data_IF_468356015811
#
_entry.id   IF_468356015811
#
_cell.length_a   1.000
_cell.length_b   1.000
_cell.length_c   1.000
_cell.angle_alpha   90.00
_cell.angle_beta   90.00
_cell.angle_gamma   90.00
#
_symmetry.space_group_name_H-M   'P 1'
#
loop_
_entity.id
_entity.type
_entity.pdbx_description
1 polymer ?
#
# COMPACT_ATOMS: atom_id res chain seq x y z
N UNK A 1 24.14 -6.84 -8.25
CA UNK A 1 22.93 -5.72 -7.24
C UNK A 1 22.13 -6.82 -6.83
N UNK A 2 21.37 -6.68 -5.78
CA UNK A 2 19.97 -7.40 -5.18
C UNK A 2 19.15 -6.96 -6.34
N UNK A 3 17.81 -7.84 -6.78
CA UNK A 3 16.86 -7.56 -7.44
C UNK A 3 15.98 -7.05 -6.36
N UNK A 4 15.31 -6.24 -7.00
CA UNK A 4 14.02 -5.42 -5.89
C UNK A 4 12.49 -6.38 -6.03
N UNK A 5 12.03 -6.76 -5.02
CA UNK A 5 11.22 -7.12 -5.33
C UNK A 5 9.80 -6.94 -5.27
N UNK A 6 8.80 -6.93 -6.09
CA UNK A 6 7.97 -6.53 -6.08
C UNK A 6 6.67 -6.96 -6.19
N UNK A 7 5.13 -6.34 -5.64
CA UNK A 7 4.30 -6.86 -5.77
C UNK A 7 3.08 -6.37 -6.13
N UNK A 8 2.65 -6.87 -6.82
CA UNK A 8 0.74 -6.16 -7.63
C UNK A 8 0.06 -5.88 -6.58
N UNK A 9 -0.08 -4.39 -6.20
CA UNK A 9 -0.69 -3.43 -5.49
C UNK A 9 -2.21 -4.05 -5.93
N UNK A 10 -3.16 -4.30 -5.14
CA UNK A 10 -4.40 -4.60 -5.06
C UNK A 10 -5.20 -3.79 -6.08
N UNK A 11 -5.16 -2.30 -5.72
CA UNK A 11 -5.74 -0.68 -6.13
C UNK A 11 -5.53 -1.13 -7.70
N UNK A 12 -4.63 -1.74 -8.42
CA UNK A 12 -4.59 -1.75 -10.06
C UNK A 12 -5.45 -2.28 -10.50
N UNK A 13 -6.30 -3.34 -9.90
CA UNK A 13 -7.78 -3.73 -10.55
C UNK A 13 -8.50 -3.99 -9.60
N UNK A 14 -9.22 -2.81 -9.09
CA UNK A 14 -10.37 -2.75 -8.66
C UNK A 14 -11.19 -3.72 -8.37
N UNK A 15 -11.78 -4.02 -9.73
CA UNK A 15 -12.71 -5.03 -10.14
C UNK A 15 -12.37 -6.90 -9.98
N UNK A 16 -10.90 -6.72 -9.71
CA UNK A 16 -10.55 -8.02 -9.84
C UNK A 16 -11.19 -8.78 -8.43
N UNK A 17 -11.42 -10.24 -8.33
CA UNK A 17 -12.11 -11.00 -7.38
C UNK A 17 -10.29 -11.62 -6.55
N UNK A 18 -10.71 -11.80 -4.95
CA UNK A 18 -9.39 -11.75 -4.92
C UNK A 18 -8.41 -13.35 -5.78
N UNK A 19 -9.46 -14.24 -5.55
CA UNK A 19 -8.43 -15.04 -6.95
C UNK A 19 -7.65 -14.60 -7.74
N UNK A 20 -8.52 -14.00 -8.58
CA UNK A 20 -7.85 -13.17 -10.08
C UNK A 20 -6.96 -12.19 -9.66
N UNK A 21 -6.61 -12.23 -8.38
CA UNK A 21 -5.36 -10.76 -8.16
C UNK A 21 -4.18 -11.71 -7.78
N UNK A 22 -4.09 -13.19 -7.19
CA UNK A 22 -3.19 -14.34 -7.35
C UNK A 22 -3.10 -14.83 -8.54
N UNK A 23 -3.98 -15.20 -9.20
CA UNK A 23 -3.49 -15.29 -10.89
C UNK A 23 -3.21 -14.64 -12.18
N UNK A 24 -3.11 -13.14 -11.69
CA UNK A 24 -2.41 -11.81 -12.42
C UNK A 24 -1.02 -11.65 -12.04
N UNK A 25 -1.38 -11.66 -10.10
CA UNK A 25 0.53 -11.55 -9.73
C UNK A 25 1.57 -13.03 -10.05
N UNK A 26 1.38 -14.42 -10.52
CA UNK A 26 1.72 -15.30 -10.66
C UNK A 26 1.74 -15.05 -12.27
N UNK A 27 0.89 -14.93 -13.26
CA UNK A 27 0.76 -14.75 -14.79
C UNK A 27 1.97 -13.93 -14.97
N UNK A 28 1.89 -12.46 -14.45
CA UNK A 28 3.30 -11.40 -14.38
C UNK A 28 4.01 -11.38 -13.72
N UNK A 29 4.32 -12.62 -13.21
CA UNK A 29 6.04 -12.81 -12.64
C UNK A 29 6.05 -11.89 -11.28
N UNK A 30 5.54 -10.74 -10.47
CA UNK A 30 5.66 -10.40 -9.43
C UNK A 30 5.55 -11.06 -8.66
N UNK A 31 6.96 -11.03 -7.64
CA UNK A 31 7.37 -11.68 -6.52
C UNK A 31 6.22 -11.78 -5.45
N UNK A 32 5.56 -11.11 -5.66
CA UNK A 32 4.32 -11.00 -4.15
C UNK A 32 3.22 -9.87 -4.76
N UNK A 33 1.81 -10.34 -4.60
CA UNK A 33 0.53 -9.84 -4.48
C UNK A 33 -0.15 -8.85 -3.31
N UNK A 34 -0.98 -7.86 -3.55
CA UNK A 34 -1.70 -7.38 -2.32
C UNK A 34 -2.98 -8.21 -2.63
N UNK A 35 -3.90 -7.61 -1.38
CA UNK A 35 -5.06 -8.31 -1.19
C UNK A 35 -6.04 -7.24 -0.50
N UNK A 36 -6.75 -6.73 -1.11
CA UNK A 36 -8.08 -6.26 -0.79
C UNK A 36 -9.69 -6.83 0.16
N UNK A 37 -9.36 -7.02 1.17
CA UNK A 37 -10.66 -7.62 2.36
C UNK A 37 -11.67 -6.58 2.27
N UNK A 38 -12.75 -7.21 1.84
CA UNK A 38 -14.05 -6.46 2.07
C UNK A 38 -14.81 -7.29 2.97
N UNK A 39 -15.42 -5.98 3.75
CA UNK A 39 -15.99 -6.43 5.13
C UNK A 39 -17.37 -7.17 4.46
N UNK A 40 -18.06 -7.20 3.54
CA UNK A 40 -19.46 -7.39 3.40
C UNK A 40 -19.38 -8.81 2.83
N UNK A 41 -18.28 -9.67 2.05
CA UNK A 41 -17.99 -10.72 1.37
C UNK A 41 -17.53 -11.53 1.65
N UNK A 42 -16.01 -11.07 2.89
CA UNK A 42 -15.26 -11.88 2.94
C UNK A 42 -15.51 -13.23 4.40
N UNK A 43 -14.93 -13.93 3.92
CA UNK A 43 -15.34 -15.13 5.22
C UNK A 43 -14.74 -15.89 5.80
N UNK A 44 -14.37 -16.75 6.88
CA UNK A 44 -13.30 -17.69 6.77
C UNK A 44 -13.12 -18.77 6.07
N UNK A 45 -14.40 -19.10 5.39
CA UNK A 45 -13.60 -19.85 4.11
C UNK A 45 -13.26 -19.52 2.91
N UNK A 46 -12.96 -17.90 2.37
CA UNK A 46 -12.25 -17.47 1.76
C UNK A 46 -10.94 -17.37 2.03
N UNK A 47 -10.96 -17.03 3.55
CA UNK A 47 -9.32 -16.62 3.94
C UNK A 47 -8.57 -18.51 3.46
N UNK A 48 -9.33 -19.02 4.10
CA UNK A 48 -8.59 -20.27 3.59
C UNK A 48 -8.30 -20.86 2.06
N UNK A 49 -9.66 -20.63 0.83
CA UNK A 49 -9.17 -20.84 -0.45
C UNK A 49 -8.03 -19.67 -1.08
N UNK A 50 -7.72 -18.48 -0.21
CA UNK A 50 -6.94 -18.01 -1.10
C UNK A 50 -5.41 -17.86 -0.81
N UNK A 51 -5.71 -18.56 0.84
CA UNK A 51 -4.44 -18.83 1.37
C UNK A 51 -3.38 -20.00 0.31
N UNK A 52 -4.79 -20.54 0.02
CA UNK A 52 -4.44 -22.07 -0.29
C UNK A 52 -3.90 -22.07 -1.89
N UNK A 53 -4.63 -21.08 -2.53
CA UNK A 53 -4.35 -20.65 -4.29
C UNK A 53 -3.10 -20.14 -3.62
N UNK A 54 -2.81 -19.02 -3.36
CA UNK A 54 -1.39 -18.43 -3.08
C UNK A 54 -0.20 -19.34 -3.04
N UNK A 55 -0.08 -19.90 -2.14
CA UNK A 55 0.80 -20.78 -2.12
C UNK A 55 1.03 -22.08 -3.50
N UNK A 56 -0.34 -22.74 -3.83
CA UNK A 56 -0.12 -23.13 -5.06
C UNK A 56 0.40 -22.59 -6.29
N UNK A 57 0.23 -21.02 -6.55
CA UNK A 57 0.75 -20.27 -7.29
C UNK A 57 2.05 -19.45 -7.30
N UNK A 58 2.62 -19.91 -5.79
CA UNK A 58 3.89 -19.54 -5.66
C UNK A 58 3.82 -18.08 -5.49
N UNK A 59 3.05 -17.16 -4.87
CA UNK A 59 2.84 -15.91 -4.39
C UNK A 59 2.56 -15.89 -3.43
N UNK A 60 3.51 -15.10 -2.93
CA UNK A 60 2.92 -14.63 -1.88
C UNK A 60 3.12 -13.34 -1.26
N UNK A 61 1.84 -13.41 -0.16
CA UNK A 61 1.18 -11.80 0.33
C UNK A 61 1.70 -11.11 0.77
N UNK A 62 1.88 -9.59 0.10
CA UNK A 62 2.46 -8.92 0.99
C UNK A 62 2.18 -7.99 1.60
N UNK A 63 0.68 -7.67 1.66
CA UNK A 63 -0.09 -6.73 2.07
C UNK A 63 -1.48 -7.27 1.93
N UNK A 64 -2.45 -7.14 3.08
CA UNK A 64 -3.97 -6.79 2.86
C UNK A 64 -4.43 -5.44 3.18
N UNK A 65 -5.06 -4.62 2.51
CA UNK A 65 -6.06 -3.79 2.47
C UNK A 65 -7.34 -3.46 3.11
N UNK A 66 -8.07 -2.48 3.65
CA UNK A 66 -7.05 -1.51 3.82
C UNK A 66 -8.02 -1.24 5.34
N UNK A 67 -7.39 -1.36 6.63
CA UNK A 67 -8.08 -0.71 7.68
C UNK A 67 -7.93 0.68 7.85
N UNK A 68 -9.26 1.26 7.53
CA UNK A 68 -9.42 2.49 7.16
C UNK A 68 -10.14 3.13 9.29
N UNK A 69 -9.92 3.53 9.87
CA UNK A 69 -10.21 4.33 11.10
C UNK A 69 -10.94 5.67 10.70
N UNK A 70 -11.57 5.45 11.10
CA UNK A 70 -13.17 6.77 10.90
C UNK A 70 -13.15 7.59 12.11
N UNK A 71 -14.15 8.56 12.17
CA UNK A 71 -14.81 8.88 13.39
C UNK A 71 -15.52 8.49 14.11
N UNK A 72 -15.63 8.63 15.40
CA UNK A 72 -16.26 7.67 16.42
C UNK A 72 -15.77 6.72 17.11
N UNK A 73 -16.64 5.93 17.74
CA UNK A 73 -16.20 4.46 18.18
C UNK A 73 -14.86 3.69 17.58
N UNK A 74 -14.09 2.59 18.25
CA UNK A 74 -13.25 1.60 17.56
C UNK A 74 -13.56 0.61 17.00
N UNK A 75 -14.01 0.43 15.56
CA UNK A 75 -14.50 -0.19 15.05
C UNK A 75 -13.65 -1.97 15.28
N UNK A 76 -14.30 -2.76 15.74
CA UNK A 76 -14.27 -4.24 15.77
C UNK A 76 -13.41 -5.30 14.57
N UNK A 77 -14.21 -4.64 13.50
CA UNK A 77 -13.62 -5.06 12.19
C UNK A 77 -12.48 -5.08 11.77
N UNK A 78 -11.66 -3.61 12.19
CA UNK A 78 -10.28 -3.51 12.02
C UNK A 78 -9.59 -4.27 12.49
N UNK A 79 -10.08 -4.96 13.78
CA UNK A 79 -9.07 -6.06 14.88
C UNK A 79 -9.29 -7.10 14.02
N UNK A 80 -10.16 -7.64 13.73
CA UNK A 80 -10.18 -9.00 12.71
C UNK A 80 -9.44 -8.72 11.53
N UNK A 81 -9.22 -7.42 10.71
CA UNK A 81 -8.52 -7.26 9.54
C UNK A 81 -7.04 -8.06 9.87
N UNK A 82 -6.97 -7.42 11.03
CA UNK A 82 -5.58 -8.03 11.11
C UNK A 82 -5.14 -9.43 11.64
N UNK A 83 -6.33 -9.90 11.98
CA UNK A 83 -6.49 -11.58 12.08
C UNK A 83 -6.26 -11.94 10.80
N UNK A 84 -7.10 -11.58 9.72
CA UNK A 84 -7.63 -11.79 8.77
C UNK A 84 -6.23 -11.74 7.64
N UNK A 85 -5.82 -11.01 7.91
CA UNK A 85 -3.99 -10.51 7.19
C UNK A 85 -2.87 -11.77 7.76
N UNK A 86 -2.93 -12.04 9.07
CA UNK A 86 -2.35 -12.87 9.49
C UNK A 86 -2.40 -14.46 9.27
N UNK A 87 -3.73 -14.55 9.46
CA UNK A 87 -4.28 -16.51 8.86
C UNK A 87 -3.60 -16.51 6.85
N UNK A 88 -4.00 -15.68 6.27
CA UNK A 88 -3.72 -15.52 4.96
C UNK A 88 -2.04 -15.38 4.69
N UNK A 89 -1.49 -15.43 5.76
CA UNK A 89 0.29 -14.96 5.74
C UNK A 89 0.98 -14.06 5.07
N UNK A 90 -0.19 -12.75 5.13
CA UNK A 90 0.38 -11.77 4.47
C UNK A 90 1.55 -11.01 5.43
N UNK A 91 2.03 -9.92 5.07
CA UNK A 91 3.19 -9.63 6.00
C UNK A 91 3.04 -8.07 6.58
N UNK A 92 1.91 -7.78 6.35
CA UNK A 92 1.83 -6.32 6.33
C UNK A 92 0.14 -6.11 6.23
N UNK A 93 -0.43 -5.11 7.08
CA UNK A 93 -1.60 -4.55 7.16
C UNK A 93 -1.48 -3.01 6.68
N UNK A 94 -2.24 -2.67 5.55
CA UNK A 94 -1.99 -1.08 4.99
C UNK A 94 -3.68 -0.47 6.18
N UNK A 95 -3.34 0.65 6.59
CA UNK A 95 -3.88 1.78 7.49
C UNK A 95 -3.55 2.53 7.36
N UNK A 96 -5.00 3.67 7.53
CA UNK A 96 -5.12 5.18 7.02
C UNK A 96 -6.01 5.45 8.13
N UNK A 97 -6.33 6.73 8.32
CA UNK A 97 -7.17 7.55 9.33
C UNK A 97 -7.70 8.80 8.59
N UNK A 98 -9.41 8.91 8.28
CA UNK A 98 -9.98 9.77 8.26
C UNK A 98 -10.56 10.04 9.57
N UNK A 99 -9.47 9.80 10.64
CA UNK A 99 -10.65 10.61 12.08
C UNK A 99 -9.96 11.48 12.31
N UNK A 100 -10.29 13.40 12.35
CA UNK A 100 -9.56 14.56 12.62
C UNK A 100 -9.56 14.69 14.14
N UNK A 101 -9.82 13.67 15.04
CA UNK A 101 -9.23 13.53 16.20
C UNK A 101 -7.54 12.66 16.05
N UNK A 102 -6.68 13.48 16.24
CA UNK A 102 -5.33 12.52 16.36
C UNK A 102 -4.97 12.01 17.46
N UNK A 103 -5.63 12.11 18.83
CA UNK A 103 -5.29 11.23 19.88
C UNK A 103 -6.23 10.22 19.52
N UNK A 104 -7.33 9.85 18.98
CA UNK A 104 -8.21 9.10 18.68
C UNK A 104 -7.88 8.21 18.00
N UNK A 105 -7.07 8.55 16.55
CA UNK A 105 -6.02 8.02 15.67
C UNK A 105 -5.55 6.87 16.34
N UNK A 106 -4.77 7.69 17.25
CA UNK A 106 -3.36 6.80 17.76
C UNK A 106 -3.77 6.30 18.52
N UNK A 107 -5.01 5.83 19.16
CA UNK A 107 -5.17 5.07 20.35
C UNK A 107 -6.02 4.06 19.69
N UNK A 108 -6.81 4.66 18.33
CA UNK A 108 -7.45 3.36 17.68
C UNK A 108 -6.29 2.56 16.86
N UNK A 109 -4.84 3.10 16.18
CA UNK A 109 -4.07 2.47 15.52
C UNK A 109 -3.12 1.63 16.47
N UNK A 110 -3.16 2.24 17.83
CA UNK A 110 -2.18 1.34 19.04
C UNK A 110 -2.89 0.16 19.30
N UNK A 111 -4.52 0.30 19.15
CA UNK A 111 -5.44 -1.42 19.54
C UNK A 111 -4.81 -2.08 18.02
N UNK A 112 -4.80 -1.39 16.84
CA UNK A 112 -4.49 -2.38 15.60
C UNK A 112 -2.79 -2.99 16.03
N UNK A 113 -1.77 -2.33 16.37
CA UNK A 113 -0.12 -2.96 16.64
C UNK A 113 -0.54 -3.61 17.72
N UNK A 114 -1.18 -3.20 18.67
CA UNK A 114 -1.95 -4.44 20.25
C UNK A 114 -2.11 -6.19 19.34
N UNK A 115 -3.28 -6.06 18.64
CA UNK A 115 -3.41 -6.74 17.90
C UNK A 115 -2.45 -8.04 17.34
N UNK A 116 -1.69 -7.15 16.04
CA UNK A 116 -0.57 -7.85 15.42
C UNK A 116 0.40 -7.95 16.40
N UNK A 117 0.71 -7.70 17.47
CA UNK A 117 1.43 -8.50 18.23
C UNK A 117 1.47 -9.63 18.35
N UNK A 118 2.62 -10.88 17.50
CA UNK A 118 2.67 -11.95 18.15
C UNK A 118 2.08 -12.81 16.60
N UNK A 119 1.52 -11.99 15.51
CA UNK A 119 0.95 -12.29 14.63
C UNK A 119 1.83 -12.64 13.44
N UNK A 120 3.08 -11.68 13.16
CA UNK A 120 3.81 -11.46 12.53
C UNK A 120 3.37 -10.41 11.36
N UNK A 121 2.03 -9.92 11.28
CA UNK A 121 1.60 -9.00 10.44
C UNK A 121 2.07 -7.32 10.96
N UNK A 122 2.88 -6.33 10.27
CA UNK A 122 3.01 -5.44 10.71
C UNK A 122 2.18 -4.13 9.94
N UNK A 123 1.55 -3.21 11.23
CA UNK A 123 0.81 -2.61 10.93
C UNK A 123 1.03 -0.88 9.89
N UNK A 124 0.98 -0.67 8.96
CA UNK A 124 1.55 0.15 8.30
C UNK A 124 0.59 1.25 8.02
N UNK A 125 1.18 2.97 8.50
CA UNK A 125 0.44 3.92 8.87
C UNK A 125 0.57 4.65 7.78
N UNK A 126 -0.80 4.62 6.93
CA UNK A 126 -0.10 5.28 5.65
C UNK A 126 -1.06 7.10 5.57
N UNK A 127 -0.28 7.77 5.19
CA UNK A 127 -0.83 9.28 5.28
C UNK A 127 -0.28 9.85 3.92
N UNK A 128 -1.59 10.75 3.34
CA UNK A 128 -1.95 11.08 2.23
C UNK A 128 -3.15 12.39 2.59
N UNK A 129 -3.34 13.28 1.64
CA UNK A 129 -3.98 14.73 1.32
C UNK A 129 -5.17 14.49 1.21
N UNK A 130 -5.59 12.56 1.00
CA UNK A 130 -7.26 12.47 0.63
C UNK A 130 -7.35 11.66 1.95
N UNK A 131 -6.60 12.00 3.44
CA UNK A 131 -6.82 11.84 4.58
C UNK A 131 -7.04 12.93 5.29
N UNK A 132 -7.06 12.49 6.96
CA UNK A 132 -6.97 13.23 7.72
C UNK A 132 -5.40 13.19 8.35
N UNK A 133 -4.46 12.07 7.91
CA UNK A 133 -2.99 12.04 8.57
C UNK A 133 -2.36 12.01 7.02
N UNK A 134 -2.48 13.12 6.77
CA UNK A 134 -1.69 14.32 5.60
C UNK A 134 -0.38 14.17 5.44
N UNK A 135 0.38 14.20 6.38
CA UNK A 135 1.81 14.28 6.08
C UNK A 135 2.78 13.35 6.86
N UNK A 136 3.72 13.05 6.19
CA UNK A 136 4.81 12.29 7.14
C UNK A 136 5.06 13.28 8.13
N UNK A 137 5.31 14.19 8.64
CA UNK A 137 4.95 14.49 10.04
C UNK A 137 4.13 14.54 11.08
N UNK A 138 3.06 14.07 10.43
CA UNK A 138 1.60 13.74 11.62
C UNK A 138 1.94 11.92 11.24
N UNK A 139 1.94 11.00 10.65
CA UNK A 139 2.65 9.71 10.84
C UNK A 139 3.49 9.47 12.32
N UNK A 140 4.56 10.21 11.70
CA UNK A 140 5.58 10.21 12.75
C UNK A 140 5.34 10.45 13.92
N UNK A 141 4.78 11.60 14.16
CA UNK A 141 4.55 11.79 15.58
C UNK A 141 3.66 10.73 16.21
N UNK A 142 2.35 10.18 15.32
CA UNK A 142 1.95 9.27 15.62
C UNK A 142 2.60 7.92 15.96
N UNK A 143 2.85 7.42 15.44
CA UNK A 143 4.30 6.17 15.32
C UNK A 143 5.02 6.31 16.20
N UNK A 144 5.58 7.77 16.98
CA UNK A 144 6.62 7.60 18.30
C UNK A 144 5.40 7.78 19.24
N UNK A 145 4.06 7.84 19.29
CA UNK A 145 3.43 8.04 20.86
C UNK A 145 3.04 6.22 20.64
N UNK A 146 2.90 5.47 19.91
CA UNK A 146 2.58 4.23 20.05
C UNK A 146 3.36 3.37 20.28
N UNK A 147 3.03 2.07 21.00
CA UNK A 147 4.29 1.08 21.35
C UNK A 147 4.06 0.01 20.59
N UNK A 148 4.96 -0.63 20.89
CA UNK A 148 4.76 -2.27 19.58
C UNK A 148 5.60 -2.24 18.78
N UNK A 149 6.22 -3.44 18.36
CA UNK A 149 6.78 -3.08 17.28
C UNK A 149 6.19 -3.97 16.11
N UNK A 150 5.17 -3.92 15.94
CA UNK A 150 3.91 -4.26 14.60
C UNK A 150 3.76 -3.24 14.26
N UNK A 151 4.49 -1.51 14.35
CA UNK A 151 3.67 -0.63 13.76
C UNK A 151 4.93 -0.59 12.58
N UNK A 152 4.42 0.10 11.72
CA UNK A 152 4.87 0.54 10.31
C UNK A 152 4.72 2.14 9.63
N UNK A 153 5.64 2.60 9.09
CA UNK A 153 5.06 3.74 7.81
C UNK A 153 5.19 2.88 6.37
N UNK A 154 3.61 3.46 5.73
CA UNK A 154 3.98 3.13 4.64
C UNK A 154 4.35 4.40 3.77
N UNK A 155 5.29 4.05 2.62
CA UNK A 155 5.21 5.89 2.11
C UNK A 155 4.54 5.46 0.56
N UNK A 156 3.76 5.96 -0.02
CA UNK A 156 3.54 5.90 -1.47
C UNK A 156 3.91 6.83 -1.75
N UNK A 157 4.50 6.98 -3.27
CA UNK A 157 5.08 8.27 -3.86
C UNK A 157 3.97 9.41 -4.22
N UNK A 158 2.90 9.19 -3.97
CA UNK A 158 2.17 10.25 -5.04
C UNK A 158 1.68 11.02 -3.35
N UNK A 159 1.30 10.61 -2.54
CA UNK A 159 1.19 10.74 -1.47
C UNK A 159 2.05 11.57 -0.98
N UNK A 160 3.11 11.01 -0.60
CA UNK A 160 4.29 11.52 -0.34
C UNK A 160 5.10 13.16 -1.18
N UNK A 161 4.89 13.08 -2.09
CA UNK A 161 5.43 14.00 -3.36
C UNK A 161 3.77 15.27 -2.85
N UNK A 162 2.83 14.44 -2.76
CA UNK A 162 1.61 15.68 -2.61
C UNK A 162 1.60 16.50 -1.30
N UNK A 163 1.90 15.69 -0.25
CA UNK A 163 1.69 16.07 0.63
C UNK A 163 3.49 17.16 1.00
N UNK A 164 4.25 17.21 0.25
CA UNK A 164 5.49 18.15 -0.11
C UNK A 164 6.33 17.57 0.82
N UNK A 165 6.45 16.28 0.88
CA UNK A 165 7.63 15.27 1.61
C UNK A 165 9.11 15.94 0.81
N UNK A 166 10.06 15.50 1.58
CA UNK A 166 11.66 15.60 0.91
C UNK A 166 12.44 14.44 1.50
N UNK A 167 13.35 14.32 0.76
CA UNK A 167 14.17 12.92 0.53
C UNK A 167 14.96 12.72 1.81
N UNK A 168 15.11 14.27 2.53
CA UNK A 168 15.61 14.12 4.01
C UNK A 168 15.07 13.36 5.05
N UNK A 169 13.48 13.88 4.85
CA UNK A 169 12.88 13.44 6.09
C UNK A 169 12.45 11.87 6.18
N UNK A 170 12.73 11.16 4.78
CA UNK A 170 12.57 9.81 4.43
C UNK A 170 13.82 9.45 5.05
N UNK A 171 14.95 9.76 4.81
CA UNK A 171 16.31 9.19 5.05
C UNK A 171 16.25 9.33 6.71
N UNK A 172 15.19 10.68 7.51
CA UNK A 172 15.49 10.31 8.95
C UNK A 172 14.42 9.67 9.93
N UNK A 173 13.28 8.91 8.69
CA UNK A 173 12.75 8.11 9.50
C UNK A 173 13.45 6.33 10.13
N UNK A 174 12.90 6.23 10.97
CA UNK A 174 13.80 4.71 11.75
C UNK A 174 13.44 3.21 10.75
N UNK A 175 14.72 2.81 10.53
CA UNK A 175 14.44 1.89 9.65
C UNK A 175 13.61 0.83 9.47
N UNK A 176 13.90 0.58 11.17
CA UNK A 176 12.70 -0.87 11.45
C UNK A 176 11.38 -0.42 11.29
N UNK A 177 10.71 1.03 11.04
CA UNK A 177 9.37 0.99 11.01
C UNK A 177 8.98 0.97 9.13
N UNK A 178 10.24 0.58 8.33
CA UNK A 178 9.97 0.46 7.10
C UNK A 178 9.79 -0.62 6.69
N UNK A 179 8.64 -1.59 6.25
CA UNK A 179 8.51 -2.67 5.98
C UNK A 179 8.12 -2.98 4.41
N UNK A 180 7.98 -2.11 3.69
CA UNK A 180 7.69 -1.54 2.79
C UNK A 180 7.37 -0.37 1.93
N UNK A 181 6.99 -0.34 0.45
CA UNK A 181 6.58 1.05 0.21
C UNK A 181 6.00 0.80 -1.43
N UNK A 182 4.83 1.90 -1.52
CA UNK A 182 4.18 1.95 -3.03
C UNK A 182 4.33 2.99 -4.08
N UNK A 183 5.33 2.47 -4.80
CA UNK A 183 5.71 3.59 -5.48
C UNK A 183 4.78 3.27 -6.79
N UNK A 184 4.71 4.37 -7.40
CA UNK A 184 3.90 5.42 -8.86
C UNK A 184 4.38 6.13 -9.10
N UNK A 185 4.00 6.68 -10.71
CA UNK A 185 4.58 7.86 -10.75
C UNK A 185 3.10 8.37 -11.18
N UNK A 186 2.96 9.47 -11.36
CA UNK A 186 1.81 10.63 -11.65
C UNK A 186 2.10 11.75 -12.90
N UNK A 187 1.63 13.07 -12.89
CA UNK A 187 1.98 14.28 -13.49
C UNK A 187 2.51 14.91 -12.14
N UNK A 188 3.51 15.83 -12.83
CA UNK A 188 4.36 16.55 -11.64
C UNK A 188 3.08 17.73 -11.58
N UNK A 189 2.22 18.22 -12.34
CA UNK A 189 1.15 19.17 -11.28
C UNK A 189 0.37 18.56 -11.02
N UNK A 190 -0.05 18.54 -9.15
CA UNK A 190 -0.95 18.24 -8.26
C UNK A 190 -2.47 18.46 -8.87
N UNK A 191 -3.32 17.67 -7.92
CA UNK A 191 -4.55 18.65 -7.89
C UNK A 191 -5.00 19.46 -7.48
N UNK A 192 -6.13 20.43 -7.45
CA UNK A 192 -6.19 21.97 -6.05
C UNK A 192 -6.65 20.96 -5.30
N UNK A 193 -5.74 21.32 -4.14
CA UNK A 193 -6.05 20.96 -3.00
C UNK A 193 -7.51 21.35 -1.59
N UNK A 194 -8.09 22.09 -2.69
CA UNK A 194 -9.56 22.78 -2.37
C UNK A 194 -10.41 21.59 -2.86
N UNK A 195 -10.80 21.09 -3.83
CA UNK A 195 -11.64 20.08 -4.59
C UNK A 195 -10.93 18.60 -4.19
N UNK A 196 -11.87 17.86 -3.45
CA UNK A 196 -11.57 17.28 -2.95
C UNK A 196 -12.01 15.84 -4.01
N UNK A 197 -12.48 15.63 -5.10
CA UNK A 197 -12.73 15.26 -5.86
C UNK A 197 -11.86 14.86 -6.77
N UNK A 198 -11.14 16.21 -7.17
CA UNK A 198 -10.02 16.08 -7.74
C UNK A 198 -8.75 15.52 -6.92
N UNK A 199 -8.52 15.20 -5.84
CA UNK A 199 -7.69 14.58 -5.06
C UNK A 199 -7.75 12.98 -5.34
N UNK A 200 -9.07 12.84 -4.82
CA UNK A 200 -9.35 11.39 -5.02
C UNK A 200 -8.86 10.71 -6.68
N UNK A 201 -9.38 11.96 -7.67
CA UNK A 201 -9.13 11.21 -8.77
C UNK A 201 -7.93 11.10 -9.43
N UNK A 202 -6.66 11.98 -8.42
CA UNK A 202 -5.21 11.72 -8.40
C UNK A 202 -4.93 10.32 -8.31
N UNK A 203 -5.49 9.77 -7.03
CA UNK A 203 -5.33 9.14 -6.21
C UNK A 203 -5.37 7.99 -6.93
N UNK A 204 -6.86 7.67 -7.65
CA UNK A 204 -7.38 6.39 -8.47
C UNK A 204 -7.70 6.11 -9.56
N UNK A 205 -6.88 7.41 -10.15
CA UNK A 205 -6.87 7.59 -11.87
C UNK A 205 -5.79 7.76 -12.75
N UNK A 206 -5.42 8.15 -12.04
CA UNK A 206 -4.16 9.74 -12.95
C UNK A 206 -2.98 8.82 -12.32
N UNK A 207 -2.44 7.93 -11.60
CA UNK A 207 -0.86 7.56 -11.54
C UNK A 207 -0.78 7.07 -12.91
N UNK A 208 0.74 6.57 -13.13
CA UNK A 208 1.11 6.50 -14.38
C UNK A 208 2.59 5.25 -13.71
N UNK A 209 2.71 4.83 -15.14
CA UNK A 209 4.09 3.66 -14.83
C UNK A 209 5.34 4.70 -14.23
N UNK A 210 6.14 3.26 -13.42
CA UNK A 210 7.24 4.24 -13.11
C UNK A 210 8.02 5.34 -13.96
N UNK A 211 8.78 6.25 -14.25
CA UNK A 211 9.63 6.83 -14.72
C UNK A 211 9.13 7.59 -15.78
N UNK A 212 7.33 7.04 -16.21
CA UNK A 212 6.76 8.36 -17.08
C UNK A 212 6.00 9.23 -16.40
N UNK A 213 5.75 9.92 -15.39
CA UNK A 213 5.44 11.05 -14.98
C UNK A 213 6.25 11.69 -14.72
N UNK A 214 6.04 12.68 -13.33
CA UNK A 214 7.12 13.84 -13.17
C UNK A 214 7.26 13.61 -11.35
N UNK A 215 6.88 13.00 -11.17
CA UNK A 215 6.94 12.77 -9.26
C UNK A 215 8.26 12.74 -9.28
N UNK A 216 8.89 12.94 -7.66
CA UNK A 216 10.00 12.85 -7.54
C UNK A 216 10.62 10.87 -7.19
N UNK A 217 10.11 10.47 -7.77
CA UNK A 217 10.04 8.85 -7.46
C UNK A 217 11.26 8.65 -6.99
N UNK A 218 12.44 8.88 -8.34
CA UNK A 218 14.03 8.20 -8.06
C UNK A 218 14.21 8.74 -6.41
N UNK A 219 13.75 10.08 -6.23
CA UNK A 219 14.44 10.88 -5.01
C UNK A 219 13.91 9.56 -3.83
N UNK A 220 12.45 9.64 -3.62
CA UNK A 220 12.14 8.68 -2.70
C UNK A 220 12.85 7.43 -2.71
N UNK A 221 12.96 6.51 -3.88
CA UNK A 221 13.39 5.18 -4.12
C UNK A 221 14.79 5.65 -3.62
N UNK A 222 15.90 6.42 -3.53
CA UNK A 222 16.84 6.22 -3.31
C UNK A 222 16.84 6.77 -1.38
N UNK A 223 16.23 7.19 -1.25
CA UNK A 223 15.90 7.83 0.56
C UNK A 223 15.60 6.16 1.45
N UNK A 224 14.91 5.70 0.48
CA UNK A 224 14.42 4.51 1.20
C UNK A 224 15.52 2.92 1.52
N UNK A 225 15.69 1.90 1.92
CA UNK A 225 15.72 0.95 1.80
C UNK A 225 16.28 0.34 0.84
N UNK A 226 17.34 -0.41 0.39
CA UNK A 226 16.88 -1.30 -1.34
C UNK A 226 16.89 -2.23 -1.16
N UNK A 227 16.10 -2.94 0.25
CA UNK A 227 15.80 -4.29 0.73
C UNK A 227 14.31 -4.43 0.33
N UNK A 228 13.97 -2.72 0.65
CA UNK A 228 12.08 -3.28 0.73
C UNK A 228 11.92 -3.61 -0.83
N UNK A 229 10.30 -4.45 -0.53
CA UNK A 229 9.48 -4.90 -1.38
C UNK A 229 8.79 -3.43 -1.93
N UNK A 230 8.71 -3.60 -3.36
CA UNK A 230 7.65 -2.17 -3.65
C UNK A 230 6.38 -3.17 -4.10
N UNK A 231 5.33 -2.75 -3.35
CA UNK A 231 4.11 -2.80 -4.13
C UNK A 231 3.72 -1.26 -4.70
N UNK A 232 4.00 -1.79 -6.15
CA UNK A 232 3.62 -1.05 -7.34
C UNK A 232 1.79 -1.05 -7.62
N UNK A 233 1.77 0.69 -7.56
CA UNK A 233 0.30 0.90 -7.31
C UNK A 233 0.07 1.86 -8.03
N UNK A 234 0.20 1.46 -9.14
CA UNK A 234 -0.37 2.16 -10.47
C UNK A 234 -1.69 2.19 -10.72
N UNK A 235 -2.65 3.04 -10.41
CA UNK A 235 -4.21 3.32 -9.76
C UNK A 235 -4.41 4.37 -11.25
N UNK A 236 -4.71 3.50 -12.42
CA UNK A 236 -4.67 4.54 -13.76
C UNK A 236 -5.91 4.40 -14.46
N UNK A 237 -6.80 5.01 -14.16
CA UNK A 237 -7.76 5.13 -16.08
C UNK A 237 -7.32 4.43 -16.83
N UNK A 238 -5.97 5.37 -17.54
CA UNK A 238 -5.46 4.82 -18.75
C UNK A 238 -4.97 3.50 -18.97
N UNK A 239 -4.56 2.89 -18.35
CA UNK A 239 -3.82 1.58 -18.22
C UNK A 239 -5.24 0.37 -17.86
N UNK A 240 -6.27 1.05 -17.20
CA UNK A 240 -7.11 0.00 -17.13
C UNK A 240 -7.96 -0.21 -18.50
N UNK A 241 -7.96 1.55 -19.67
CA UNK A 241 -8.63 1.23 -21.10
C UNK A 241 -7.88 1.06 -21.68
N UNK A 242 -6.53 0.86 -21.63
CA UNK A 242 -5.29 -0.10 -22.30
C UNK A 242 -5.50 -1.51 -22.00
N UNK A 243 -5.56 -1.92 -21.22
CA UNK A 243 -5.22 -3.46 -20.82
C UNK A 243 -6.60 -3.77 -20.12
N UNK A 244 -8.02 -3.77 -20.71
CA UNK A 244 -9.01 -4.37 -20.17
C UNK A 244 -8.68 -5.62 -19.35
N UNK A 245 -8.05 -6.67 -20.10
CA UNK A 245 -7.72 -7.99 -19.50
C UNK A 245 -6.77 -7.59 -18.06
N UNK A 246 -7.42 -8.45 -17.16
CA UNK A 246 -6.89 -8.13 -15.84
C UNK A 246 -5.26 -8.81 -15.85
N UNK A 247 -4.75 -10.14 -16.72
CA UNK A 247 -3.36 -10.58 -16.74
C UNK A 247 -2.63 -9.74 -17.72
N UNK A 248 -3.24 -9.52 -18.71
CA UNK A 248 -1.88 -8.31 -19.83
C UNK A 248 -2.18 -6.94 -18.77
N UNK A 249 -3.46 -6.80 -18.19
CA UNK A 249 -2.71 -4.96 -17.63
C UNK A 249 -1.32 -5.50 -16.01
N UNK A 250 -1.54 -6.87 -15.67
CA UNK A 250 -0.35 -6.78 -14.51
C UNK A 250 0.97 -7.21 -15.08
N UNK A 251 0.75 -8.27 -16.58
CA UNK A 251 1.86 -7.78 -17.10
C UNK A 251 2.15 -6.81 -17.93
N UNK A 252 1.64 -5.61 -18.18
CA UNK A 252 1.87 -4.57 -18.59
C UNK A 252 2.65 -3.95 -17.87
N UNK A 253 2.07 -3.51 -16.42
CA UNK A 253 2.43 -3.22 -15.44
C UNK A 253 3.67 -3.70 -14.39
N UNK A 254 3.81 -4.51 -14.42
CA UNK A 254 5.33 -5.53 -14.07
C UNK A 254 5.90 -5.28 -14.62
N UNK A 255 6.50 -5.44 -16.39
CA UNK A 255 7.15 -5.15 -17.59
C UNK A 255 7.15 -3.69 -17.41
N UNK A 256 6.74 -2.59 -17.49
CA UNK A 256 7.55 -0.80 -17.26
C UNK A 256 7.99 -0.54 -16.00
N UNK A 257 7.53 -1.72 -14.71
CA UNK A 257 7.96 -1.28 -13.66
C UNK A 257 9.43 -2.15 -13.54
N UNK A 258 9.35 -3.47 -13.75
CA UNK A 258 10.90 -4.03 -14.21
C UNK A 258 12.02 -2.84 -15.22
N UNK A 259 11.60 -2.96 -15.87
CA UNK A 259 12.24 -1.83 -16.81
C UNK A 259 12.81 -0.80 -16.06
N UNK A 260 11.78 0.02 -15.70
CA UNK A 260 12.84 1.13 -15.02
C UNK A 260 13.52 1.02 -13.34
N UNK A 261 13.91 -0.32 -13.00
CA UNK A 261 14.20 -0.66 -11.76
C UNK A 261 15.41 -1.41 -12.48
N UNK A 262 15.45 -1.68 -13.48
CA UNK A 262 16.67 -2.53 -14.13
C UNK A 262 17.74 -1.14 -14.85
N UNK A 263 17.03 -0.23 -15.26
CA UNK A 263 17.58 0.79 -16.01
C UNK A 263 18.27 1.90 -15.00
N UNK A 264 18.17 1.76 -13.75
CA UNK A 264 18.75 1.86 -12.29
C UNK A 264 19.86 1.51 -11.75
N UNK A 265 20.22 0.17 -11.95
CA UNK A 265 20.95 -0.65 -11.49
C UNK A 265 22.50 -0.72 -11.62
#
# INVERSE_FOLDING_TARGET
MIRRQISLAAGIMPEATPAQLIECAAAAGFDFGGMWVERETWTPATTRAIRQQARDAGVELLDCEVAWIMPGPPDPWLTELVHIAAELGARNLLCVSSDPDMAATTAKFQTLVSAAARTGVRVNLEFGIFTEVKTLPMARAILEAVEGEAKALLVDTLHWARSGGTAEDLKAIPREWLSYCQPCDAPAEGPDLTDFDAIIDDAINRRMPLGQGGLPLAAMVDALPAHLPMAIEERSAALRDAYPDLTERACACARTSRAWLDGRA
#
